data_IF_567873673567
#
_entry.id   IF_567873673567
#
_cell.length_a   1.000
_cell.length_b   1.000
_cell.length_c   1.000
_cell.angle_alpha   90.00
_cell.angle_beta   90.00
_cell.angle_gamma   90.00
#
_symmetry.space_group_name_H-M   'P 1'
#
loop_
_entity.id
_entity.type
_entity.pdbx_description
1 polymer ?
#
# COMPACT_ATOMS: atom_id res chain seq x y z
N UNK A 1 -4.02 -19.30 11.65
CA UNK A 1 -2.52 -19.17 10.90
C UNK A 1 -3.00 -18.48 9.67
N UNK A 2 -3.70 -18.71 8.52
CA UNK A 2 -3.69 -18.00 7.32
C UNK A 2 -4.19 -16.39 7.23
N UNK A 3 -5.25 -15.97 7.96
CA UNK A 3 -5.54 -14.64 7.83
C UNK A 3 -4.52 -13.85 8.73
N UNK A 4 -3.90 -14.54 9.94
CA UNK A 4 -2.94 -13.60 10.75
C UNK A 4 -1.80 -13.52 9.99
N UNK A 5 -1.31 -14.17 9.08
CA UNK A 5 -0.03 -14.46 8.06
C UNK A 5 -0.33 -13.30 6.91
N UNK A 6 -1.47 -13.57 6.25
CA UNK A 6 -1.83 -12.64 5.35
C UNK A 6 -1.94 -11.30 5.99
N UNK A 7 -2.48 -10.92 6.78
CA UNK A 7 -2.67 -9.58 7.57
C UNK A 7 -1.23 -9.35 8.09
N UNK A 8 -0.09 -9.59 8.62
CA UNK A 8 0.98 -9.17 9.05
C UNK A 8 1.79 -9.02 8.17
N UNK A 9 2.39 -10.28 7.58
CA UNK A 9 3.06 -10.15 6.19
C UNK A 9 3.28 -9.94 5.30
N UNK A 10 2.01 -10.14 4.41
CA UNK A 10 1.72 -9.92 2.64
C UNK A 10 1.78 -8.26 2.68
N UNK A 11 2.06 -7.86 1.69
CA UNK A 11 2.70 -8.22 0.24
C UNK A 11 4.09 -8.40 0.61
N UNK A 12 4.75 -8.47 1.85
CA UNK A 12 6.18 -8.10 2.29
C UNK A 12 7.10 -9.93 2.23
N UNK A 13 8.33 -9.92 1.73
CA UNK A 13 9.24 -11.04 1.55
C UNK A 13 9.18 -12.37 2.39
N UNK A 14 8.28 -11.92 3.62
CA UNK A 14 8.48 -12.82 5.12
C UNK A 14 7.34 -13.25 4.86
N UNK A 15 5.94 -13.02 4.04
CA UNK A 15 4.71 -14.27 3.84
C UNK A 15 4.92 -15.40 2.73
N UNK A 16 6.28 -15.03 2.38
CA UNK A 16 6.36 -16.79 1.81
C UNK A 16 7.41 -17.25 2.79
N UNK A 17 7.75 -16.70 4.06
CA UNK A 17 8.55 -17.51 4.71
C UNK A 17 8.10 -18.10 6.53
N UNK A 18 7.06 -17.22 6.47
CA UNK A 18 6.11 -17.59 7.87
C UNK A 18 5.10 -18.26 7.49
N UNK A 19 4.76 -19.72 7.48
CA UNK A 19 3.75 -19.87 7.03
C UNK A 19 2.77 -20.22 8.68
N UNK A 20 3.36 -20.40 9.86
CA UNK A 20 2.26 -20.86 11.06
C UNK A 20 3.01 -19.49 11.78
N UNK A 21 2.55 -18.27 11.88
CA UNK A 21 2.79 -16.97 12.94
C UNK A 21 2.29 -17.56 14.26
N UNK A 22 0.92 -18.32 14.09
CA UNK A 22 0.05 -18.66 15.36
C UNK A 22 0.36 -19.48 16.56
N UNK A 23 1.30 -20.57 16.10
CA UNK A 23 2.34 -21.29 16.70
C UNK A 23 2.77 -20.53 18.18
N UNK A 24 2.73 -21.80 19.35
CA UNK A 24 2.70 -21.04 20.39
C UNK A 24 4.33 -21.80 20.89
N UNK A 25 5.03 -22.63 20.09
CA UNK A 25 6.05 -23.16 20.37
C UNK A 25 7.01 -22.20 19.57
N UNK A 26 8.23 -21.55 19.92
CA UNK A 26 8.95 -20.72 19.76
C UNK A 26 10.17 -20.12 20.59
N UNK A 27 11.20 -20.06 20.07
CA UNK A 27 12.20 -19.76 20.66
C UNK A 27 12.89 -18.92 19.59
N UNK A 28 13.17 -17.44 20.87
CA UNK A 28 13.64 -16.50 20.25
C UNK A 28 14.70 -15.98 20.70
N UNK A 29 15.58 -15.33 20.49
CA UNK A 29 17.03 -13.96 20.78
C UNK A 29 16.37 -13.32 21.76
N UNK A 30 17.03 -12.76 22.97
CA UNK A 30 16.38 -11.89 23.56
C UNK A 30 17.49 -10.66 23.05
N UNK A 31 19.07 -10.94 23.36
CA UNK A 31 20.26 -9.78 23.13
C UNK A 31 19.96 -9.26 21.82
N UNK A 32 19.52 -8.05 21.68
CA UNK A 32 19.54 -7.00 20.36
C UNK A 32 17.93 -7.09 19.63
N UNK A 33 16.93 -7.92 20.31
CA UNK A 33 15.46 -7.97 19.87
C UNK A 33 14.55 -7.90 21.01
N UNK A 34 14.43 -8.93 22.03
CA UNK A 34 13.18 -8.69 22.67
C UNK A 34 13.58 -7.62 24.21
N UNK A 35 14.86 -7.47 24.20
CA UNK A 35 15.32 -6.58 25.14
C UNK A 35 15.35 -5.15 24.91
N UNK A 36 15.20 -5.10 23.40
CA UNK A 36 14.65 -3.74 22.53
C UNK A 36 13.24 -3.43 22.79
N UNK A 37 12.17 -4.10 22.50
CA UNK A 37 10.96 -3.88 22.34
C UNK A 37 10.02 -3.62 23.75
N UNK A 38 9.43 -2.42 23.03
CA UNK A 38 8.29 -2.58 24.67
C UNK A 38 7.53 -4.01 24.74
N UNK A 39 7.57 -4.55 25.61
CA UNK A 39 6.54 -5.96 26.22
C UNK A 39 5.38 -5.22 27.32
N UNK A 40 5.51 -4.38 28.00
CA UNK A 40 4.63 -3.47 28.66
C UNK A 40 3.50 -3.03 27.62
N UNK A 41 3.63 -2.65 27.18
CA UNK A 41 2.20 -1.78 25.84
C UNK A 41 2.09 -3.14 25.08
N UNK A 42 1.81 -4.45 25.02
CA UNK A 42 1.34 -5.02 24.05
C UNK A 42 -0.33 -5.11 23.97
N UNK A 43 -0.74 -4.72 22.61
CA UNK A 43 -2.10 -4.93 22.58
C UNK A 43 -3.25 -6.38 23.12
N UNK A 44 -2.59 -7.26 23.26
CA UNK A 44 -3.33 -8.14 23.96
C UNK A 44 -2.23 -8.89 25.15
N UNK A 45 -2.83 -9.31 25.66
CA UNK A 45 -2.06 -10.32 27.17
C UNK A 45 -2.77 -11.36 27.11
N UNK A 46 -3.43 -11.89 26.09
CA UNK A 46 -3.97 -13.37 26.05
C UNK A 46 -3.09 -13.86 24.84
N UNK A 47 -3.71 -14.47 23.71
CA UNK A 47 -2.91 -15.16 22.86
C UNK A 47 -2.22 -14.49 21.37
N UNK A 48 -3.26 -13.21 21.53
CA UNK A 48 -3.06 -12.53 20.17
C UNK A 48 -1.13 -11.84 20.16
N UNK A 49 -0.66 -11.14 22.00
CA UNK A 49 0.84 -10.69 21.97
C UNK A 49 1.97 -12.33 21.18
N UNK A 50 1.46 -12.83 20.91
CA UNK A 50 2.46 -13.93 19.62
C UNK A 50 2.39 -13.67 18.85
N UNK A 51 1.90 -12.86 18.48
CA UNK A 51 1.31 -12.14 17.02
C UNK A 51 1.94 -11.00 16.66
N UNK A 52 2.00 -10.20 17.55
CA UNK A 52 2.87 -9.00 18.16
C UNK A 52 3.95 -9.16 18.30
N UNK A 53 4.36 -9.98 18.95
CA UNK A 53 5.86 -10.61 19.43
C UNK A 53 6.76 -10.65 17.77
N UNK A 54 5.69 -12.35 17.39
CA UNK A 54 6.83 -11.98 16.11
C UNK A 54 7.05 -10.80 14.99
N UNK A 55 5.63 -10.06 15.03
CA UNK A 55 5.96 -9.44 14.12
C UNK A 55 7.05 -8.28 14.45
N UNK A 56 6.96 -7.80 15.48
CA UNK A 56 8.27 -6.89 16.63
C UNK A 56 9.59 -7.47 16.38
N UNK A 57 10.15 -8.50 16.10
CA UNK A 57 11.10 -9.53 16.24
C UNK A 57 11.35 -9.30 14.30
N UNK A 58 10.36 -9.70 13.57
CA UNK A 58 10.66 -9.28 12.22
C UNK A 58 10.88 -8.17 11.76
N UNK A 59 10.26 -7.66 12.20
CA UNK A 59 10.89 -5.36 11.98
C UNK A 59 11.87 -5.04 12.52
N UNK A 60 12.47 -6.00 13.42
CA UNK A 60 13.90 -5.81 14.19
C UNK A 60 15.40 -6.33 13.06
N UNK A 61 14.70 -7.29 11.84
CA UNK A 61 15.14 -7.79 10.97
C UNK A 61 15.61 -9.33 11.56
N UNK A 62 14.67 -10.13 12.61
CA UNK A 62 15.13 -11.03 13.27
C UNK A 62 15.17 -12.18 11.78
N UNK A 63 16.46 -13.03 11.87
CA UNK A 63 16.17 -13.85 10.60
C UNK A 63 15.10 -15.45 11.38
N UNK A 64 14.43 -15.68 10.75
CA UNK A 64 13.04 -16.34 11.09
C UNK A 64 13.00 -18.20 10.30
N UNK A 65 13.03 -18.99 11.29
CA UNK A 65 13.05 -20.39 10.47
C UNK A 65 12.19 -21.43 11.24
N UNK A 66 11.28 -21.46 10.67
CA UNK A 66 10.45 -22.89 11.18
C UNK A 66 11.07 -23.91 11.05
N UNK A 67 10.69 -24.66 11.80
CA UNK A 67 11.33 -26.57 12.38
C UNK A 67 10.03 -27.26 12.01
N UNK A 68 9.32 -28.28 11.23
CA UNK A 68 8.23 -28.88 11.45
C UNK A 68 7.82 -29.75 12.08
N UNK A 69 7.05 -29.85 12.79
CA UNK A 69 6.44 -30.19 14.41
C UNK A 69 5.41 -31.06 14.04
N UNK A 70 5.02 -31.63 14.77
CA UNK A 70 3.73 -32.60 14.99
C UNK A 70 3.27 -32.71 16.21
N UNK A 71 1.70 -31.93 16.43
CA UNK A 71 1.23 -31.69 17.74
C UNK A 71 0.83 -32.96 18.21
N UNK A 72 1.16 -33.37 19.24
CA UNK A 72 0.26 -35.06 19.41
C UNK A 72 -0.85 -34.58 20.09
N UNK A 73 -1.89 -35.50 20.01
CA UNK A 73 -2.91 -35.14 20.70
C UNK A 73 -3.00 -35.30 22.09
N UNK A 74 -3.97 -34.52 22.46
CA UNK A 74 -3.82 -33.72 24.26
C UNK A 74 -4.61 -34.92 25.21
N UNK A 75 -4.20 -35.68 25.69
CA UNK A 75 -4.46 -36.81 26.75
C UNK A 75 -5.51 -36.28 28.22
N UNK A 76 -5.36 -35.65 28.55
CA UNK A 76 -5.82 -34.50 29.82
C UNK A 76 -6.11 -33.35 29.53
N UNK A 77 -7.22 -33.08 30.28
CA UNK A 77 -8.06 -32.03 30.78
C UNK A 77 -8.68 -30.49 29.53
N UNK A 78 -9.05 -29.99 29.81
CA UNK A 78 -10.17 -29.40 28.40
C UNK A 78 -9.45 -28.18 27.92
N UNK A 79 -10.05 -28.14 26.31
CA UNK A 79 -9.41 -27.20 25.79
C UNK A 79 -10.07 -25.34 26.44
N UNK A 80 -8.54 -24.51 26.27
CA UNK A 80 -9.04 -22.99 27.40
C UNK A 80 -9.03 -21.77 25.56
N UNK A 81 -9.49 -22.45 25.03
CA UNK A 81 -9.66 -21.24 23.54
C UNK A 81 -11.14 -21.22 23.36
N UNK A 82 -11.30 -20.22 23.85
CA UNK A 82 -12.76 -19.55 23.56
C UNK A 82 -12.61 -18.53 22.33
N UNK A 83 -13.80 -18.45 22.12
CA UNK A 83 -14.27 -17.54 21.05
C UNK A 83 -13.53 -16.28 20.66
N UNK A 84 -13.62 -15.89 22.27
CA UNK A 84 -13.04 -14.39 22.27
C UNK A 84 -11.12 -14.61 22.26
N UNK A 85 -10.42 -15.55 22.44
CA UNK A 85 -9.25 -15.69 21.59
C UNK A 85 -9.39 -15.31 19.99
N UNK A 86 -9.87 -15.77 19.34
CA UNK A 86 -10.30 -15.56 17.79
C UNK A 86 -10.46 -13.60 17.70
N UNK A 87 -11.33 -13.20 18.27
CA UNK A 87 -11.51 -11.95 18.31
C UNK A 87 -10.48 -11.03 18.96
N UNK A 88 -9.78 -11.23 19.49
CA UNK A 88 -8.40 -10.81 20.35
C UNK A 88 -7.03 -10.89 19.46
N UNK A 89 -6.84 -12.28 18.43
CA UNK A 89 -6.00 -12.29 17.71
C UNK A 89 -6.54 -11.20 16.56
N UNK A 90 -7.60 -11.27 16.00
CA UNK A 90 -7.75 -10.37 15.17
C UNK A 90 -8.09 -8.94 15.16
N UNK A 91 -8.22 -8.34 16.30
CA UNK A 91 -7.74 -7.10 16.53
C UNK A 91 -6.37 -6.93 16.78
N UNK A 92 -5.38 -7.93 16.96
CA UNK A 92 -4.02 -7.48 17.28
C UNK A 92 -3.48 -7.59 16.32
N UNK A 93 -3.74 -8.21 14.59
CA UNK A 93 -3.49 -7.90 13.65
C UNK A 93 -3.69 -6.78 13.20
N UNK A 94 -4.97 -6.43 13.38
CA UNK A 94 -5.91 -5.39 12.58
C UNK A 94 -4.88 -4.02 13.38
N UNK A 95 -4.74 -3.69 14.68
CA UNK A 95 -4.22 -2.72 15.23
C UNK A 95 -2.26 -2.64 15.06
N UNK A 96 -1.60 -4.11 14.94
CA UNK A 96 -0.35 -3.87 14.12
C UNK A 96 -0.31 -3.31 12.63
N UNK A 97 -0.72 -4.04 12.00
CA UNK A 97 -0.79 -3.17 10.81
C UNK A 97 -1.69 -1.50 10.44
N UNK A 98 -2.28 -1.68 11.30
CA UNK A 98 -2.88 -0.04 11.40
C UNK A 98 -1.26 1.18 11.77
N UNK A 99 -1.05 0.50 12.82
CA UNK A 99 0.02 1.17 13.10
C UNK A 99 1.74 1.02 12.98
N UNK A 100 1.47 0.06 11.80
CA UNK A 100 2.97 0.26 10.55
C UNK A 100 3.28 1.08 9.82
N UNK A 101 4.25 2.15 10.19
CA UNK A 101 4.84 3.01 9.49
C UNK A 101 4.29 2.59 7.56
N UNK A 102 4.53 1.88 7.10
CA UNK A 102 4.42 1.58 5.26
C UNK A 102 2.90 1.22 5.31
N UNK A 103 2.04 0.56 6.02
CA UNK A 103 0.71 0.87 5.59
C UNK A 103 -0.14 2.34 5.80
N UNK A 104 0.40 2.44 6.63
CA UNK A 104 0.12 4.45 7.06
C UNK A 104 0.77 4.94 5.87
N UNK A 105 1.84 4.54 5.60
CA UNK A 105 2.20 5.80 3.84
C UNK A 105 1.01 5.36 2.96
N UNK A 106 1.07 3.68 2.73
CA UNK A 106 -0.07 3.11 2.07
C UNK A 106 -1.25 3.98 2.18
N UNK A 107 -1.92 4.43 2.86
CA UNK A 107 -3.23 4.70 3.31
C UNK A 107 -3.28 6.27 2.82
N UNK A 108 -2.72 7.28 3.22
CA UNK A 108 -1.85 7.96 2.79
C UNK A 108 -2.22 8.68 1.14
N UNK A 109 -1.17 7.48 0.65
CA UNK A 109 -1.02 7.52 -0.69
C UNK A 109 -2.33 7.42 -1.35
N UNK A 110 -2.83 6.27 -1.13
CA UNK A 110 -4.76 5.97 -1.77
C UNK A 110 -5.36 7.21 -1.33
N UNK A 111 -5.59 8.02 -0.05
CA UNK A 111 -6.08 9.11 0.14
C UNK A 111 -5.78 10.65 -0.87
N UNK A 112 -4.59 10.51 -1.35
CA UNK A 112 -3.92 11.44 -2.00
C UNK A 112 -4.71 11.26 -3.20
N UNK A 113 -4.22 9.93 -3.84
CA UNK A 113 -4.85 9.32 -5.62
C UNK A 113 -6.23 10.19 -5.25
N UNK A 114 -7.03 9.68 -4.71
CA UNK A 114 -8.77 9.80 -4.84
C UNK A 114 -8.79 10.86 -4.90
N UNK A 115 -7.68 12.09 -4.08
CA UNK A 115 -8.32 13.18 -3.90
C UNK A 115 -7.72 13.49 -5.33
N UNK A 116 -7.02 13.44 -5.74
CA UNK A 116 -5.96 14.05 -7.26
C UNK A 116 -7.51 13.64 -8.47
N UNK A 117 -7.60 12.36 -8.21
CA UNK A 117 -9.00 12.29 -9.02
C UNK A 117 -9.84 12.81 -8.85
N UNK A 118 -10.49 13.65 -7.89
CA UNK A 118 -11.27 14.48 -7.59
C UNK A 118 -10.90 16.26 -8.61
N UNK A 119 -9.71 16.25 -7.92
CA UNK A 119 -8.79 17.38 -8.51
C UNK A 119 -9.39 17.40 -10.24
N UNK A 120 -9.06 16.09 -11.13
CA UNK A 120 -8.79 16.58 -12.20
C UNK A 120 -10.35 16.35 -12.76
N UNK A 121 -11.26 15.60 -12.15
CA UNK A 121 -12.88 15.25 -12.45
C UNK A 121 -13.05 17.17 -12.63
N UNK A 122 -13.25 17.59 -11.56
CA UNK A 122 -13.65 19.28 -11.19
C UNK A 122 -12.93 20.03 -12.27
N UNK A 123 -11.73 19.62 -12.30
CA UNK A 123 -10.84 20.59 -13.47
C UNK A 123 -11.16 20.52 -14.62
N UNK A 124 -11.38 19.38 -14.84
CA UNK A 124 -11.79 18.69 -16.56
C UNK A 124 -13.33 20.20 -17.00
N UNK A 125 -14.08 19.86 -15.69
CA UNK A 125 -14.93 20.44 -15.92
C UNK A 125 -15.16 22.14 -15.66
N UNK A 126 -14.34 22.78 -14.89
CA UNK A 126 -14.04 24.15 -14.52
C UNK A 126 -13.61 24.53 -16.34
N UNK A 127 -12.43 23.64 -17.01
CA UNK A 127 -11.26 24.18 -17.79
C UNK A 127 -12.54 24.30 -18.85
N UNK A 128 -13.17 23.39 -19.24
CA UNK A 128 -13.92 22.60 -20.08
C UNK A 128 -15.05 23.96 -20.80
N UNK A 129 -16.02 24.14 -19.09
CA UNK A 129 -16.58 25.71 -19.55
C UNK A 129 -15.59 27.25 -19.50
N UNK A 130 -14.38 26.77 -19.36
CA UNK A 130 -13.56 28.16 -19.69
C UNK A 130 -13.23 28.40 -20.97
N UNK A 131 -12.82 27.33 -21.53
CA UNK A 131 -12.49 27.12 -23.29
C UNK A 131 -13.39 27.53 -24.23
N UNK A 132 -14.97 26.90 -23.91
CA UNK A 132 -15.99 27.07 -24.31
C UNK A 132 -15.99 28.17 -25.80
N UNK A 133 -15.65 29.40 -25.11
CA UNK A 133 -15.98 30.31 -25.72
C UNK A 133 -14.53 30.73 -26.56
N UNK A 134 -13.30 29.84 -26.22
CA UNK A 134 -12.34 30.13 -27.40
C UNK A 134 -12.07 29.23 -28.63
N UNK A 135 -12.54 27.65 -27.75
CA UNK A 135 -12.69 26.53 -29.15
C UNK A 135 -13.86 25.86 -29.32
N UNK A 136 -14.51 25.89 -30.12
CA UNK A 136 -15.84 25.49 -30.31
C UNK A 136 -15.62 23.54 -31.19
N UNK A 137 -14.54 23.53 -31.06
CA UNK A 137 -14.07 21.95 -31.64
C UNK A 137 -14.44 21.54 -29.95
N UNK A 138 -15.54 20.93 -29.73
CA UNK A 138 -15.59 20.00 -28.69
C UNK A 138 -14.71 18.70 -28.11
N UNK A 139 -14.30 18.38 -29.05
CA UNK A 139 -12.88 17.01 -29.06
C UNK A 139 -11.48 17.52 -28.21
N UNK A 140 -11.35 19.11 -29.15
CA UNK A 140 -10.15 19.97 -28.99
C UNK A 140 -9.99 20.15 -27.76
N UNK A 141 -11.10 20.63 -27.49
CA UNK A 141 -11.46 21.72 -26.09
C UNK A 141 -11.22 21.06 -24.75
N UNK A 142 -12.14 19.34 -24.85
CA UNK A 142 -11.80 18.31 -23.90
C UNK A 142 -10.67 17.80 -23.73
N UNK A 143 -9.95 17.96 -24.49
CA UNK A 143 -8.20 17.12 -24.74
C UNK A 143 -7.33 18.34 -23.98
N UNK A 144 -7.67 19.56 -24.36
CA UNK A 144 -6.81 20.50 -23.87
C UNK A 144 -7.27 20.71 -22.27
N UNK A 145 -8.49 20.92 -21.90
CA UNK A 145 -8.96 20.52 -20.16
C UNK A 145 -8.87 19.37 -19.64
N UNK A 146 -8.64 18.82 -20.23
CA UNK A 146 -8.49 17.20 -19.42
C UNK A 146 -6.97 17.31 -19.46
N UNK A 147 -5.91 17.55 -20.19
CA UNK A 147 -4.61 18.07 -20.17
C UNK A 147 -4.06 18.95 -18.70
N UNK A 148 -5.15 20.15 -18.83
CA UNK A 148 -4.79 20.73 -18.14
C UNK A 148 -5.31 20.44 -16.03
N UNK A 149 -6.20 19.86 -16.63
CA UNK A 149 -6.80 19.29 -15.18
C UNK A 149 -6.12 18.18 -14.58
N UNK A 150 -5.13 17.58 -15.57
CA UNK A 150 -4.17 16.11 -15.56
C UNK A 150 -3.11 16.81 -14.44
N UNK A 151 -2.74 17.85 -15.31
CA UNK A 151 -1.47 18.31 -14.56
C UNK A 151 -1.67 19.20 -13.43
N UNK A 152 -2.35 20.01 -12.90
CA UNK A 152 -2.75 20.39 -11.55
C UNK A 152 -3.01 19.09 -10.88
N UNK A 153 -3.93 17.54 -10.92
CA UNK A 153 -4.13 16.60 -10.06
C UNK A 153 -2.16 16.28 -9.91
N UNK A 154 -1.55 16.35 -11.28
CA UNK A 154 -0.27 15.58 -11.04
C UNK A 154 0.53 16.30 -9.53
N UNK A 155 0.43 17.96 -10.11
CA UNK A 155 1.52 18.81 -9.37
C UNK A 155 0.54 18.60 -8.00
N UNK A 156 -0.67 18.46 -7.85
CA UNK A 156 -1.14 18.44 -6.14
C UNK A 156 -0.82 17.26 -5.49
N UNK A 157 -0.93 15.89 -6.67
CA UNK A 157 -0.42 14.67 -6.10
C UNK A 157 1.17 14.59 -5.94
N UNK A 158 2.30 14.99 -6.26
CA UNK A 158 3.31 15.29 -5.75
C UNK A 158 3.40 16.29 -4.26
N UNK A 159 2.96 17.36 -4.53
CA UNK A 159 3.43 18.14 -3.11
C UNK A 159 2.66 17.49 -1.88
N UNK A 160 1.12 16.90 -2.23
CA UNK A 160 0.65 16.65 -0.57
C UNK A 160 1.07 15.13 -0.77
N UNK A 161 1.84 14.42 -1.49
CA UNK A 161 2.91 13.10 -0.83
C UNK A 161 4.01 13.86 -0.45
N UNK A 162 5.04 14.86 -1.13
CA UNK A 162 6.39 15.31 -0.33
C UNK A 162 6.07 15.85 0.92
N UNK A 163 4.67 16.58 1.37
CA UNK A 163 4.60 17.06 2.31
C UNK A 163 3.90 16.16 3.66
N UNK A 164 3.00 15.30 2.99
CA UNK A 164 2.33 14.95 4.06
C UNK A 164 2.75 12.88 4.21
N UNK A 165 2.89 12.18 3.08
CA UNK A 165 3.31 10.66 2.64
C UNK A 165 4.18 10.66 3.11
N UNK A 166 5.20 11.16 2.27
CA UNK A 166 6.73 10.90 2.55
C UNK A 166 7.34 12.18 3.03
N UNK A 167 6.74 12.48 4.43
CA UNK A 167 7.30 13.77 5.17
C UNK A 167 8.73 13.73 5.60
N UNK A 168 8.90 12.18 6.16
CA UNK A 168 10.36 11.84 6.83
C UNK A 168 11.26 11.89 5.92
N UNK A 169 11.20 11.90 4.44
CA UNK A 169 11.86 11.72 2.74
C UNK A 169 11.63 12.56 2.17
N UNK A 170 11.23 13.89 2.90
CA UNK A 170 10.87 15.17 2.08
C UNK A 170 11.76 15.86 1.19
N UNK A 171 11.77 16.03 -0.05
CA UNK A 171 12.29 16.92 -0.95
C UNK A 171 12.21 18.40 -0.59
N UNK A 172 13.82 18.59 -0.53
CA UNK A 172 13.53 20.02 -0.49
C UNK A 172 13.82 20.83 -1.52
N UNK A 173 13.65 22.38 -2.09
CA UNK A 173 13.57 22.84 -2.86
C UNK A 173 15.31 22.83 -3.58
N UNK A 174 15.48 22.76 -4.67
CA UNK A 174 16.51 22.47 -5.21
C UNK A 174 16.54 21.43 -6.62
N UNK A 175 17.87 21.26 -7.48
CA UNK A 175 17.93 20.32 -8.45
C UNK A 175 17.06 18.98 -8.50
N UNK A 176 17.60 18.41 -6.76
CA UNK A 176 16.89 16.92 -6.79
C UNK A 176 15.24 17.16 -6.85
N UNK A 177 14.61 18.26 -6.31
CA UNK A 177 13.57 18.38 -6.31
C UNK A 177 12.71 18.22 -7.96
N UNK A 178 13.37 19.02 -8.99
CA UNK A 178 13.05 19.16 -9.99
C UNK A 178 13.19 17.74 -10.66
N UNK A 179 14.38 17.15 -10.66
CA UNK A 179 14.04 15.90 -11.45
C UNK A 179 13.62 14.95 -11.37
N UNK A 180 12.84 15.00 -9.60
CA UNK A 180 12.18 13.80 -8.88
C UNK A 180 11.03 14.08 -9.59
N UNK A 181 10.41 15.69 -9.73
CA UNK A 181 8.86 16.14 -10.24
C UNK A 181 8.72 15.85 -11.67
N UNK A 182 9.85 15.64 -12.18
CA UNK A 182 10.08 15.39 -13.45
C UNK A 182 9.49 13.21 -14.13
N UNK A 183 10.65 13.41 -13.06
CA UNK A 183 10.64 11.42 -13.02
C UNK A 183 9.14 11.22 -12.57
N UNK A 184 8.25 11.44 -11.96
CA UNK A 184 7.07 11.93 -11.35
C UNK A 184 6.16 11.84 -12.37
N UNK A 185 5.72 13.08 -13.18
CA UNK A 185 5.36 13.18 -14.46
C UNK A 185 5.43 12.47 -15.29
N UNK A 186 6.96 11.92 -15.75
CA UNK A 186 6.92 10.79 -16.65
C UNK A 186 6.46 9.38 -16.37
N UNK A 187 6.65 9.22 -14.94
CA UNK A 187 5.89 7.88 -14.23
C UNK A 187 4.18 7.73 -14.60
N UNK A 188 3.94 9.00 -14.15
CA UNK A 188 2.59 9.34 -14.00
C UNK A 188 1.43 8.86 -15.62
N UNK A 189 2.40 9.53 -16.70
CA UNK A 189 2.05 9.11 -17.95
C UNK A 189 2.01 7.76 -17.54
N UNK A 190 3.08 7.10 -17.89
CA UNK A 190 3.07 5.62 -18.22
C UNK A 190 2.23 4.37 -17.38
N UNK A 191 2.81 4.85 -15.92
CA UNK A 191 1.38 4.68 -15.38
C UNK A 191 -0.32 4.23 -15.25
N UNK A 192 -0.63 5.82 -15.69
CA UNK A 192 -1.93 6.24 -15.52
C UNK A 192 -2.33 5.80 -16.68
N UNK A 193 -2.06 6.43 -17.68
CA UNK A 193 -2.33 6.25 -19.60
C UNK A 193 -2.04 5.33 -20.09
N UNK A 194 -0.81 4.70 -19.89
CA UNK A 194 -0.21 3.45 -21.08
C UNK A 194 -0.09 2.48 -20.96
N UNK A 195 0.00 1.70 -19.65
CA UNK A 195 -0.48 0.70 -18.72
C UNK A 195 -1.90 0.62 -18.64
N UNK A 196 -3.16 1.13 -18.24
CA UNK A 196 -4.47 0.88 -18.26
C UNK A 196 -4.68 0.89 -19.46
N UNK A 197 -4.37 1.94 -20.91
CA UNK A 197 -4.55 1.84 -22.39
C UNK A 197 -4.17 0.54 -22.59
N UNK A 198 -3.30 -0.04 -22.52
CA UNK A 198 -2.70 -1.13 -22.83
C UNK A 198 -3.37 -2.18 -22.26
N UNK A 199 -3.61 -2.69 -20.98
CA UNK A 199 -4.42 -3.68 -20.15
C UNK A 199 -5.94 -3.97 -20.77
N UNK A 200 -7.04 -2.28 -21.26
CA UNK A 200 -7.89 -2.33 -21.51
C UNK A 200 -8.02 -2.86 -22.90
N UNK A 201 -7.08 -2.41 -23.68
CA UNK A 201 -7.07 -2.23 -25.55
C UNK A 201 -7.01 -4.56 -25.67
N UNK A 202 -5.83 -4.59 -25.17
CA UNK A 202 -5.78 -6.18 -25.10
C UNK A 202 -6.78 -7.39 -24.43
N UNK A 203 -7.47 -6.56 -23.23
CA UNK A 203 -8.25 -7.23 -22.72
C UNK A 203 -9.82 -7.31 -23.37
N UNK A 204 -10.14 -5.92 -23.89
CA UNK A 204 -11.26 -6.02 -25.18
C UNK A 204 -11.20 -7.13 -26.27
N UNK A 205 -10.08 -6.65 -26.94
CA UNK A 205 -9.95 -7.28 -27.94
C UNK A 205 -9.47 -8.70 -27.47
N UNK A 206 -9.24 -9.56 -26.50
CA UNK A 206 -9.40 -11.34 -26.43
C UNK A 206 -10.75 -11.14 -25.95
N UNK A 207 -11.42 -10.91 -25.39
CA UNK A 207 -12.41 -10.82 -24.55
C UNK A 207 -13.87 -10.34 -24.51
N UNK A 208 -13.85 -9.69 -25.66
CA UNK A 208 -15.00 -8.46 -26.16
C UNK A 208 -15.09 -6.95 -24.70
N UNK A 209 -15.82 -6.05 -25.63
CA UNK A 209 -15.80 -4.59 -24.83
C UNK A 209 -17.16 -4.49 -23.51
N UNK A 210 -17.45 -5.46 -23.82
CA UNK A 210 -18.27 -5.51 -22.79
C UNK A 210 -17.69 -5.56 -21.36
N UNK A 211 -16.53 -6.11 -21.05
CA UNK A 211 -15.59 -6.43 -20.35
C UNK A 211 -14.32 -5.48 -19.72
N UNK A 212 -14.58 -4.04 -20.64
CA UNK A 212 -14.09 -2.78 -20.71
C UNK A 212 -13.68 -2.80 -19.18
N UNK A 213 -15.05 -2.21 -18.37
CA UNK A 213 -14.75 -1.82 -16.81
C UNK A 213 -14.08 -2.89 -16.17
N UNK A 214 -14.01 -4.19 -16.44
CA UNK A 214 -13.59 -5.33 -15.85
C UNK A 214 -12.00 -4.90 -15.65
N UNK A 215 -11.22 -4.83 -16.98
CA UNK A 215 -9.97 -4.48 -17.69
C UNK A 215 -9.37 -3.54 -17.15
N UNK A 216 -10.13 -2.12 -16.68
CA UNK A 216 -10.00 -0.87 -16.54
C UNK A 216 -9.81 -1.07 -14.71
N UNK A 217 -10.52 -2.01 -14.16
CA UNK A 217 -10.52 -2.18 -12.67
C UNK A 217 -8.95 -3.07 -12.31
N UNK A 218 -8.80 -3.91 -13.17
CA UNK A 218 -7.38 -4.38 -13.23
C UNK A 218 -6.41 -4.03 -13.60
N UNK A 219 -6.84 -2.84 -14.55
CA UNK A 219 -5.15 -2.10 -14.90
C UNK A 219 -5.15 -0.98 -13.51
N UNK A 220 -5.86 -0.70 -12.92
CA UNK A 220 -5.86 0.26 -11.90
C UNK A 220 -4.90 -0.52 -10.23
N UNK A 221 -5.87 -1.56 -10.47
CA UNK A 221 -5.44 -1.95 -8.61
C UNK A 221 -4.23 -2.62 -9.26
N UNK A 222 -4.33 -3.68 -10.12
CA UNK A 222 -2.58 -4.83 -10.21
C UNK A 222 -1.69 -4.23 -11.14
N UNK A 223 -1.99 -3.12 -11.77
CA UNK A 223 -0.89 -2.50 -12.21
C UNK A 223 -0.54 -1.47 -11.94
N UNK A 224 -1.38 -0.35 -12.14
CA UNK A 224 -0.66 1.60 -11.75
C UNK A 224 -0.69 1.85 -10.08
N UNK A 225 -1.82 1.32 -9.73
CA UNK A 225 -1.42 1.48 -7.84
C UNK A 225 -0.32 0.38 -7.38
N UNK A 226 0.00 -0.46 -7.71
CA UNK A 226 1.57 -0.74 -7.35
C UNK A 226 2.45 -0.45 -7.85
N UNK A 227 2.45 -0.19 -9.22
CA UNK A 227 3.47 0.56 -9.99
C UNK A 227 4.02 2.01 -9.42
N UNK A 228 2.65 2.48 -9.13
CA UNK A 228 3.14 4.14 -8.50
C UNK A 228 3.82 4.01 -7.10
N UNK A 229 3.17 3.38 -6.07
CA UNK A 229 3.55 2.79 -5.08
C UNK A 229 5.02 2.10 -4.70
N UNK A 230 5.44 1.22 -5.95
CA UNK A 230 7.01 1.04 -5.75
C UNK A 230 8.07 1.90 -6.32
N UNK A 231 7.30 3.55 -7.39
CA UNK A 231 8.47 4.50 -8.14
C UNK A 231 8.23 5.50 -7.54
N UNK A 232 7.13 5.51 -6.21
CA UNK A 232 7.66 6.56 -5.42
C UNK A 232 8.17 6.21 -3.57
N UNK A 233 8.31 5.34 -3.08
CA UNK A 233 8.95 4.41 -2.51
C UNK A 233 10.36 4.15 -2.98
N UNK A 234 10.88 3.98 -3.95
CA UNK A 234 12.24 3.51 -4.17
C UNK A 234 12.74 4.32 -5.13
N UNK A 235 12.21 4.93 -6.20
CA UNK A 235 12.49 5.82 -6.85
C UNK A 235 12.70 7.63 -6.49
N UNK A 236 11.16 7.96 -6.29
CA UNK A 236 11.16 9.48 -5.89
C UNK A 236 11.50 9.78 -4.57
N UNK A 237 11.00 9.32 -3.18
CA UNK A 237 11.44 9.87 -2.05
C UNK A 237 11.98 8.40 -1.46
N UNK A 238 13.55 8.16 -1.98
CA UNK A 238 14.14 6.98 -1.69
C UNK A 238 14.51 7.27 -0.27
N UNK A 239 14.04 6.60 0.82
CA UNK A 239 15.03 6.88 2.24
C UNK A 239 16.77 6.75 2.21
N UNK A 240 17.28 7.88 2.82
CA UNK A 240 18.43 8.09 2.63
C UNK A 240 18.92 6.89 3.89
N UNK A 241 19.92 6.22 3.10
CA UNK A 241 20.47 5.09 4.60
C UNK A 241 21.35 6.39 5.89
#
# INVERSE_FOLDING_TARGET
GLVARFGLFFPGKMFFKITDPTTGLKASRVKGFVDTMDMDHLYSRNFGYKLEFLYKMVQLGAKVKEIPLQFGLRTKGESKIESQTAIDIFRSVFLLRWNDPTTQKFIKFGCIGLFGFGINKFGLDIFSKALQNIINTVGVRNFIANALAAEISILSNFILNNLWTFKNEKLVWGKVLIQKFATFNLSSVISGIVIPSLVIGAGTQIFGDQYRFLFLVIAVFLFTVPLNWFIYNHVIWKKKK
#
